data_IF_055515221598
#
_entry.id   IF_055515221598
#
_cell.length_a   1.000
_cell.length_b   1.000
_cell.length_c   1.000
_cell.angle_alpha   90.00
_cell.angle_beta   90.00
_cell.angle_gamma   90.00
#
_symmetry.space_group_name_H-M   'P 1'
#
loop_
_entity.id
_entity.type
_entity.pdbx_description
1 polymer ?
#
# COMPACT_ATOMS: atom_id res chain seq x y z
N UNK A 1 15.79 10.05 0.38
CA UNK A 1 16.02 10.39 -1.29
C UNK A 1 14.67 10.49 -2.23
N UNK A 2 14.64 12.04 -2.72
CA UNK A 2 13.40 12.22 -3.70
C UNK A 2 13.33 11.10 -5.14
N UNK A 3 12.30 10.59 -5.16
CA UNK A 3 12.37 9.52 -6.48
C UNK A 3 11.02 10.72 -7.40
N UNK A 4 9.99 10.88 -6.52
CA UNK A 4 8.95 11.31 -7.13
C UNK A 4 8.68 12.84 -7.52
N UNK A 5 8.42 13.09 -8.51
CA UNK A 5 7.91 14.84 -8.65
C UNK A 5 6.32 14.70 -7.98
N UNK A 6 6.17 15.76 -7.01
CA UNK A 6 4.71 15.77 -6.63
C UNK A 6 4.26 16.81 -8.45
N UNK A 7 2.67 16.46 -8.28
CA UNK A 7 1.71 16.72 -9.35
C UNK A 7 0.94 16.83 -9.13
N UNK A 8 0.09 18.48 -8.86
CA UNK A 8 -1.00 18.82 -8.23
C UNK A 8 -2.33 18.82 -9.10
N UNK A 9 -1.96 18.13 -10.38
CA UNK A 9 -3.17 17.87 -11.54
C UNK A 9 -3.56 16.70 -11.51
N UNK A 10 -3.21 15.51 -10.49
CA UNK A 10 -3.58 14.32 -10.00
C UNK A 10 -4.17 14.29 -8.73
N UNK A 11 -5.65 13.35 -8.69
CA UNK A 11 -6.03 12.84 -7.52
C UNK A 11 -4.67 12.40 -6.46
N UNK A 12 -5.09 12.58 -5.17
CA UNK A 12 -3.96 11.82 -4.59
C UNK A 12 -4.18 10.24 -4.02
N UNK A 13 -5.22 10.34 -4.59
CA UNK A 13 -5.62 8.41 -4.00
C UNK A 13 -6.38 7.60 -5.49
N UNK A 14 -5.58 6.94 -6.58
CA UNK A 14 -5.96 6.63 -8.25
C UNK A 14 -5.72 5.17 -7.57
N UNK A 15 -7.25 4.59 -8.38
CA UNK A 15 -7.33 3.42 -8.34
C UNK A 15 -6.55 2.76 -9.46
N UNK A 16 -6.42 1.52 -9.47
CA UNK A 16 -5.21 0.85 -10.49
C UNK A 16 -5.46 -0.47 -10.45
N UNK A 17 -5.80 -1.62 -11.59
CA UNK A 17 -5.71 -2.55 -11.98
C UNK A 17 -4.46 -3.11 -11.61
N UNK A 18 -4.79 -4.75 -11.85
CA UNK A 18 -3.19 -5.51 -11.73
C UNK A 18 -2.69 -5.56 -13.16
N UNK A 19 -3.14 -5.48 -13.75
CA UNK A 19 -2.67 -5.30 -15.40
C UNK A 19 -1.87 -4.13 -15.70
N UNK A 20 -2.28 -2.79 -15.02
CA UNK A 20 -1.78 -1.62 -15.24
C UNK A 20 -0.50 -1.35 -14.05
N UNK A 21 -0.66 -2.17 -13.20
CA UNK A 21 0.39 -2.20 -11.95
C UNK A 21 1.84 -2.87 -12.69
N UNK A 22 1.37 -4.03 -13.43
CA UNK A 22 2.45 -4.50 -14.32
C UNK A 22 3.01 -3.79 -15.57
N UNK A 23 1.87 -2.95 -15.84
CA UNK A 23 2.35 -1.89 -17.19
C UNK A 23 3.61 -1.01 -16.37
N UNK A 24 3.33 -0.49 -15.37
CA UNK A 24 4.06 0.64 -14.96
C UNK A 24 5.41 0.00 -14.37
N UNK A 25 5.22 -1.05 -13.94
CA UNK A 25 6.83 -1.91 -13.79
C UNK A 25 7.56 -2.00 -15.04
N UNK A 26 6.79 -2.53 -15.74
CA UNK A 26 7.59 -2.56 -17.12
C UNK A 26 7.82 -1.89 -17.98
N UNK A 27 7.32 -0.78 -17.58
CA UNK A 27 7.77 0.66 -18.29
C UNK A 27 8.76 1.87 -17.76
N UNK A 28 9.38 1.08 -16.14
CA UNK A 28 10.01 1.22 -15.37
C UNK A 28 10.09 2.50 -14.58
N UNK A 29 8.49 2.71 -14.50
CA UNK A 29 8.25 3.94 -13.77
C UNK A 29 8.20 4.05 -12.45
N UNK A 30 8.06 5.25 -11.78
CA UNK A 30 8.41 5.64 -10.80
C UNK A 30 7.17 5.88 -9.90
N UNK A 31 6.88 5.36 -8.56
CA UNK A 31 5.11 5.44 -8.24
C UNK A 31 5.44 4.67 -6.40
N UNK A 32 4.00 5.21 -5.99
CA UNK A 32 4.18 4.11 -5.07
C UNK A 32 2.95 3.65 -5.19
N UNK A 33 3.08 2.59 -4.92
CA UNK A 33 1.89 1.42 -4.80
C UNK A 33 1.04 1.10 -3.62
N UNK A 34 -0.39 1.69 -3.27
CA UNK A 34 -0.65 1.55 -2.22
C UNK A 34 -1.59 -0.30 -2.12
N UNK A 35 -1.26 -0.92 -1.15
CA UNK A 35 -1.96 -2.30 -1.68
C UNK A 35 -2.94 -2.33 -0.57
N UNK A 36 -4.31 -2.23 -0.70
CA UNK A 36 -4.89 -2.99 0.51
C UNK A 36 -6.54 -3.40 -0.11
N UNK A 37 -7.47 -3.31 0.71
CA UNK A 37 -9.32 -3.74 0.91
C UNK A 37 -9.98 -3.19 1.51
N UNK A 38 -11.08 -2.65 1.04
CA UNK A 38 -12.15 -2.10 1.82
C UNK A 38 -12.96 -2.90 3.15
N UNK A 39 -12.58 -4.28 3.05
CA UNK A 39 -12.66 -5.02 4.24
C UNK A 39 -11.95 -5.21 5.08
N UNK A 40 -10.65 -4.85 5.19
CA UNK A 40 -9.23 -4.61 6.13
C UNK A 40 -9.35 -4.16 7.12
N UNK A 41 -9.52 -4.08 8.65
CA UNK A 41 -9.84 -3.77 9.46
C UNK A 41 -8.39 -3.01 9.73
N UNK A 42 -7.39 -3.29 9.90
CA UNK A 42 -6.39 -2.38 9.69
C UNK A 42 -6.62 -1.47 8.59
N UNK A 43 -6.45 -1.74 7.25
CA UNK A 43 -6.82 -0.53 6.08
C UNK A 43 -7.66 0.18 6.25
N UNK A 44 -8.60 0.26 7.08
CA UNK A 44 -9.93 0.91 7.27
C UNK A 44 -9.40 1.93 8.95
N UNK A 45 -8.72 1.32 9.76
CA UNK A 45 -7.63 2.23 10.90
C UNK A 45 -6.72 3.32 9.96
N UNK A 46 -5.93 2.59 8.85
CA UNK A 46 -5.37 3.47 8.19
C UNK A 46 -5.37 4.34 7.49
N UNK A 47 -6.88 4.21 6.83
CA UNK A 47 -7.05 5.61 5.64
C UNK A 47 -7.65 6.68 6.26
N UNK A 48 -7.87 6.87 7.39
CA UNK A 48 -8.13 8.17 8.00
C UNK A 48 -6.43 8.92 8.14
N UNK A 49 -5.79 8.24 8.51
CA UNK A 49 -4.46 8.89 8.61
C UNK A 49 -3.64 9.52 7.27
N UNK A 50 -4.08 8.66 6.59
CA UNK A 50 -3.50 8.43 5.18
C UNK A 50 -3.74 9.95 4.44
N UNK A 51 -5.02 9.94 4.53
CA UNK A 51 -5.99 11.14 3.66
C UNK A 51 -5.53 12.67 5.05
N UNK A 52 -5.58 12.38 6.19
CA UNK A 52 -4.99 13.45 6.71
C UNK A 52 -3.85 14.00 6.28
N UNK A 53 -2.91 13.48 6.08
CA UNK A 53 -1.52 13.59 5.92
C UNK A 53 -1.58 13.86 4.09
N UNK A 54 -2.36 13.35 3.18
CA UNK A 54 -2.26 13.83 1.73
C UNK A 54 -2.85 15.63 1.64
N UNK A 55 -4.21 15.69 2.61
CA UNK A 55 -4.87 16.75 2.19
C UNK A 55 -4.05 17.96 3.16
N UNK A 56 -2.73 17.69 3.88
CA UNK A 56 -1.70 18.55 3.96
C UNK A 56 -0.66 18.74 2.94
N UNK A 57 -0.69 17.76 2.45
CA UNK A 57 0.73 17.88 1.22
C UNK A 57 0.18 17.52 -0.28
N UNK A 58 -0.21 18.41 -0.52
CA UNK A 58 -0.84 18.74 -2.47
C UNK A 58 0.23 18.10 -2.83
N UNK A 59 -0.13 17.76 -4.20
CA UNK A 59 0.47 17.20 -5.04
C UNK A 59 0.98 15.53 -4.64
N UNK A 60 1.43 14.90 -3.73
CA UNK A 60 1.64 13.79 -3.47
C UNK A 60 0.38 12.87 -3.86
N UNK A 61 0.60 11.59 -4.54
CA UNK A 61 -0.39 10.48 -4.85
C UNK A 61 0.45 9.33 -5.29
N UNK A 62 -0.89 8.51 -4.76
CA UNK A 62 -0.55 6.73 -4.89
C UNK A 62 -1.64 5.95 -5.78
N UNK A 63 -1.17 5.19 -6.06
CA UNK A 63 -1.73 3.90 -7.12
C UNK A 63 -2.46 3.13 -6.47
N UNK A 64 -3.60 3.04 -5.77
CA UNK A 64 -4.06 2.38 -4.90
C UNK A 64 -5.02 0.74 -5.67
N UNK A 65 -3.83 -0.16 -5.29
CA UNK A 65 -4.12 -1.47 -5.90
C UNK A 65 -5.44 -2.40 -4.91
N UNK A 66 -6.52 -2.49 -4.95
CA UNK A 66 -7.22 -3.05 -4.07
C UNK A 66 -7.81 -4.69 -4.47
N UNK A 67 -6.91 -5.51 -3.80
CA UNK A 67 -6.80 -6.99 -3.49
C UNK A 67 -7.83 -7.82 -3.45
N UNK A 68 -9.42 -7.07 -2.67
CA UNK A 68 -10.45 -7.95 -2.31
C UNK A 68 -11.19 -8.82 -3.35
N UNK A 69 -11.13 -8.74 -4.09
CA UNK A 69 -11.48 -10.22 -5.31
C UNK A 69 -10.95 -10.93 -5.62
N UNK A 70 -9.68 -10.91 -5.74
CA UNK A 70 -8.24 -12.01 -6.00
C UNK A 70 -8.35 -12.55 -4.37
N UNK A 71 -8.38 -12.04 -3.37
CA UNK A 71 -8.08 -12.68 -1.94
C UNK A 71 -10.24 -13.49 -1.81
N UNK A 72 -10.68 -12.99 -2.10
CA UNK A 72 -12.29 -13.79 -1.75
C UNK A 72 -12.12 -14.64 -2.80
N UNK A 73 -11.79 -15.03 -3.81
CA UNK A 73 -11.73 -15.84 -4.75
C UNK A 73 -10.76 -17.03 -4.48
N UNK A 74 -9.98 -16.58 -3.96
CA UNK A 74 -8.97 -17.54 -3.40
C UNK A 74 -9.31 -18.25 -2.16
N UNK A 75 -10.04 -17.60 -1.21
CA UNK A 75 -10.26 -17.50 -0.15
C UNK A 75 -11.56 -18.27 0.22
N UNK A 76 -12.26 -18.18 -0.84
CA UNK A 76 -14.05 -19.08 -0.80
C UNK A 76 -13.34 -20.74 -0.83
N UNK A 77 -14.43 -21.40 -0.07
CA UNK A 77 -14.49 -22.51 -0.23
C UNK A 77 -14.52 -23.64 -1.39
N UNK A 78 -15.50 -22.47 -2.44
CA UNK A 78 -15.64 -23.31 -3.92
C UNK A 78 -14.32 -22.64 -4.87
N UNK A 79 -13.33 -22.48 -4.32
CA UNK A 79 -11.81 -21.46 -5.09
C UNK A 79 -11.31 -22.68 -5.78
N UNK A 80 -11.20 -22.74 -7.09
CA UNK A 80 -10.61 -23.15 -7.99
C UNK A 80 -8.80 -23.24 -8.22
N UNK A 81 -7.91 -24.53 -8.35
CA UNK A 81 -6.55 -24.20 -8.13
C UNK A 81 -5.92 -23.06 -8.95
N UNK A 82 -6.70 -22.85 -9.82
CA UNK A 82 -6.13 -21.77 -10.45
C UNK A 82 -6.36 -19.95 -10.18
N UNK A 83 -7.32 -20.20 -9.43
CA UNK A 83 -7.57 -18.81 -8.39
C UNK A 83 -6.93 -18.74 -7.50
N UNK A 84 -6.26 -19.68 -6.60
CA UNK A 84 -5.67 -19.84 -5.52
C UNK A 84 -4.34 -19.70 -5.87
N UNK A 85 -3.90 -20.03 -7.15
CA UNK A 85 -2.40 -20.09 -8.24
C UNK A 85 -2.27 -17.96 -8.00
N UNK A 86 -3.13 -18.06 -8.43
CA UNK A 86 -3.75 -16.33 -9.29
C UNK A 86 -3.45 -15.31 -7.91
N UNK A 87 -3.85 -15.91 -7.19
CA UNK A 87 -3.64 -14.67 -5.63
C UNK A 87 -2.39 -14.76 -5.04
N UNK A 88 -1.94 -16.18 -5.21
CA UNK A 88 -0.64 -16.32 -4.32
C UNK A 88 0.99 -15.98 -6.21
N UNK A 89 0.56 -15.65 -7.10
CA UNK A 89 1.46 -15.17 -7.90
C UNK A 89 1.58 -13.78 -7.34
N UNK A 90 -0.01 -13.07 -7.54
CA UNK A 90 0.13 -11.41 -7.30
C UNK A 90 0.87 -11.18 -6.00
N UNK A 91 0.77 -11.65 -4.87
CA UNK A 91 1.44 -11.97 -4.10
C UNK A 91 2.84 -11.77 -4.02
N UNK A 92 3.45 -12.48 -4.49
CA UNK A 92 4.87 -12.75 -4.97
C UNK A 92 5.68 -12.01 -6.00
N UNK A 93 4.46 -11.55 -6.81
CA UNK A 93 4.77 -10.59 -7.75
C UNK A 93 4.94 -9.03 -7.56
N UNK A 94 4.29 -8.67 -6.70
CA UNK A 94 4.02 -7.64 -5.49
C UNK A 94 4.97 -7.29 -3.99
N UNK A 95 5.24 -8.50 -3.71
CA UNK A 95 6.48 -8.87 -2.24
C UNK A 95 5.23 -8.27 -1.51
N UNK A 96 4.44 -8.71 -1.06
CA UNK A 96 3.73 -7.93 0.26
C UNK A 96 2.78 -9.40 0.78
N UNK A 97 2.74 -9.51 2.09
CA UNK A 97 2.39 -10.17 3.05
C UNK A 97 1.60 -9.45 3.87
N UNK A 98 1.06 -8.49 4.34
CA UNK A 98 0.28 -7.16 4.87
C UNK A 98 -0.53 -6.23 4.30
N UNK A 99 -1.80 -6.26 4.50
CA UNK A 99 -2.49 -5.13 3.91
C UNK A 99 -2.72 -4.40 5.47
N UNK A 100 -2.68 -2.63 5.43
CA UNK A 100 -2.38 -1.94 3.90
C UNK A 100 -0.88 -2.14 4.05
N UNK A 101 0.03 -2.09 2.83
CA UNK A 101 1.35 -1.65 2.58
C UNK A 101 1.28 -0.91 1.48
N UNK A 102 1.99 -0.08 1.21
CA UNK A 102 2.96 1.33 1.00
C UNK A 102 3.90 0.28 0.28
N UNK A 103 4.40 0.21 -1.28
CA UNK A 103 5.37 0.07 -1.98
C UNK A 103 5.65 1.23 -2.90
N UNK A 104 6.71 1.41 -2.67
CA UNK A 104 8.17 2.26 -3.28
C UNK A 104 8.42 1.81 -4.76
N UNK A 105 8.22 1.80 -6.07
CA UNK A 105 8.66 1.40 -6.92
C UNK A 105 9.56 2.53 -7.80
N UNK A 106 10.56 2.34 -8.02
CA UNK A 106 11.66 3.06 -8.65
C UNK A 106 12.43 2.63 -9.70
N UNK A 107 12.03 2.81 -10.75
CA UNK A 107 12.90 2.41 -12.10
C UNK A 107 12.23 1.15 -12.55
N UNK A 108 11.11 0.96 -12.07
CA UNK A 108 10.08 -0.63 -12.25
C UNK A 108 10.38 -1.44 -11.16
N UNK A 109 11.33 -1.09 -9.77
CA UNK A 109 11.66 -1.88 -8.83
C UNK A 109 11.27 -1.59 -8.10
N UNK A 110 11.18 -2.24 -6.77
CA UNK A 110 10.78 -2.51 -5.50
C UNK A 110 11.79 -2.07 -4.56
N UNK A 111 11.71 -1.11 -4.12
CA UNK A 111 13.25 -0.32 -3.18
C UNK A 111 13.21 -0.35 -2.01
N UNK A 112 11.70 0.19 -1.74
CA UNK A 112 11.19 0.09 0.03
C UNK A 112 10.07 0.46 0.00
N UNK A 113 9.67 0.04 1.48
CA UNK A 113 7.65 -0.24 1.75
C UNK A 113 7.56 0.18 3.50
N UNK A 114 6.10 0.66 3.63
CA UNK A 114 5.66 0.86 4.71
C UNK A 114 4.06 0.19 4.72
N UNK A 115 4.75 -0.34 5.90
CA UNK A 115 3.69 -1.26 6.57
C UNK A 115 2.82 -0.97 7.95
N UNK A 116 1.55 -0.48 7.77
CA UNK A 116 0.77 0.20 8.54
C UNK A 116 0.07 -1.46 9.61
N UNK A 117 1.16 -1.04 10.88
CA UNK A 117 0.76 -2.37 11.86
C UNK A 117 1.05 -3.47 11.22
N UNK A 118 1.53 -4.46 12.33
CA UNK A 118 2.65 -5.77 11.67
C UNK A 118 1.51 -7.12 12.56
N UNK A 119 2.50 -8.10 12.31
CA UNK A 119 1.61 -9.15 13.38
C UNK A 119 1.60 -9.13 14.42
N UNK A 120 3.00 -8.63 15.12
CA UNK A 120 3.32 -8.48 16.45
C UNK A 120 2.36 -7.63 17.30
N UNK A 121 1.87 -6.72 16.78
CA UNK A 121 1.18 -5.62 17.36
C UNK A 121 -0.04 -6.07 18.13
N UNK A 122 -0.93 -6.91 17.69
CA UNK A 122 -1.74 -7.80 18.41
C UNK A 122 -1.40 -8.40 19.19
N UNK A 123 0.01 -8.91 19.52
CA UNK A 123 -0.04 -9.55 20.83
C UNK A 123 0.46 -8.54 22.05
N UNK A 124 0.79 -7.08 21.75
CA UNK A 124 1.12 -6.12 22.80
C UNK A 124 -0.03 -5.95 23.74
N UNK A 125 0.30 -5.50 24.54
CA UNK A 125 -0.56 -4.75 25.66
C UNK A 125 -1.21 -3.76 25.13
N UNK A 126 -2.58 -3.08 25.13
CA UNK A 126 -3.11 -2.05 25.33
C UNK A 126 -2.29 -0.65 25.06
N UNK A 127 -1.58 -0.69 25.93
CA UNK A 127 -1.18 0.71 26.74
C UNK A 127 0.47 0.43 25.68
N UNK A 128 1.31 -0.47 24.63
CA UNK A 128 2.58 -0.99 24.35
C UNK A 128 1.50 -0.61 22.40
N UNK A 129 0.20 -1.19 22.39
CA UNK A 129 -0.32 -1.00 21.06
C UNK A 129 -0.61 0.55 20.67
N UNK A 130 -1.04 0.96 22.04
CA UNK A 130 -1.61 2.92 21.68
C UNK A 130 -0.03 3.02 21.42
N UNK A 131 0.99 3.38 21.69
CA UNK A 131 2.23 3.48 21.73
C UNK A 131 2.73 3.34 20.10
N UNK A 132 2.47 2.39 19.69
CA UNK A 132 2.72 1.50 18.86
C UNK A 132 2.50 2.23 17.14
N UNK A 133 1.22 2.44 17.90
CA UNK A 133 0.15 2.72 16.61
C UNK A 133 0.91 3.85 16.55
N UNK A 134 0.86 5.05 16.84
CA UNK A 134 1.67 6.33 17.14
C UNK A 134 2.76 6.22 16.41
N UNK A 135 3.50 5.60 16.52
CA UNK A 135 5.05 5.58 16.12
C UNK A 135 4.74 5.12 14.32
N UNK A 136 3.81 4.25 14.05
CA UNK A 136 3.41 4.13 12.37
C UNK A 136 2.64 5.19 12.03
N UNK A 137 2.09 6.04 12.58
CA UNK A 137 1.68 7.23 12.14
C UNK A 137 2.68 7.80 11.78
N UNK A 138 3.33 8.58 12.53
CA UNK A 138 4.53 9.21 12.48
C UNK A 138 5.72 8.94 11.87
N UNK A 139 5.96 7.55 11.66
CA UNK A 139 6.48 6.85 10.33
C UNK A 139 6.22 7.07 8.96
N UNK A 140 5.27 7.22 8.71
CA UNK A 140 3.74 7.28 7.65
C UNK A 140 4.35 9.16 7.00
N UNK A 141 4.36 9.64 7.66
CA UNK A 141 4.51 10.81 7.62
C UNK A 141 5.96 10.95 6.54
N UNK A 142 7.09 10.56 7.61
CA UNK A 142 8.53 10.82 7.33
C UNK A 142 8.83 9.83 6.15
N UNK A 143 8.33 8.83 5.78
CA UNK A 143 8.18 7.98 4.45
C UNK A 143 7.85 8.06 3.52
N UNK A 144 7.08 9.12 3.98
CA UNK A 144 5.92 9.58 2.13
C UNK A 144 7.32 11.24 1.87
N UNK A 145 7.13 11.93 2.99
CA UNK A 145 7.89 13.20 3.14
C UNK A 145 9.25 12.72 1.85
N UNK A 146 9.81 11.72 2.52
CA UNK A 146 11.40 11.59 1.89
C UNK A 146 11.17 10.99 -0.10
N UNK A 147 9.88 10.54 -0.12
CA UNK A 147 9.71 10.31 -1.60
C UNK A 147 9.46 11.23 -2.86
N UNK A 148 8.64 12.45 -2.28
CA UNK A 148 8.05 13.34 -3.48
C UNK A 148 8.72 14.86 -2.58
N UNK A 149 9.31 15.49 -4.04
CA UNK A 149 9.50 16.37 -4.31
C UNK A 149 8.81 17.68 -4.99
N UNK A 150 9.12 18.85 -4.66
CA UNK A 150 8.17 19.80 -5.42
C UNK A 150 8.32 20.22 -6.86
#
# INVERSE_FOLDING_TARGET
>A
THTIQKDLSKDQIIGINYDDVLKKIDQKEDFVLYIGRPDCKDCQEFEPYLKSYLKKNKGIYLYYFNIKEYRDQANSQEATKKEKARYNQIRKKLDFSWTPTLKLVDNGKFVDQYTFLDEDYYSLTAKKQKEKKQDYIDKLSSWLDQIYQD
#
